data_IF_220226567892
#
_entry.id   IF_220226567892
#
_cell.length_a   1.000
_cell.length_b   1.000
_cell.length_c   1.000
_cell.angle_alpha   90.00
_cell.angle_beta   90.00
_cell.angle_gamma   90.00
#
_symmetry.space_group_name_H-M   'P 1'
#
loop_
_entity.id
_entity.type
_entity.pdbx_description
1 polymer ?
#
# COMPACT_ATOMS: atom_id res chain seq x y z
N UNK A 1 5.20 56.39 26.37
CA UNK A 1 4.51 55.18 27.08
C UNK A 1 4.06 54.14 25.60
N UNK A 2 3.52 54.97 25.01
CA UNK A 2 2.65 54.43 23.96
C UNK A 2 3.47 53.34 22.91
N UNK A 3 5.04 53.57 22.82
CA UNK A 3 5.59 53.55 21.68
C UNK A 3 6.27 51.69 22.18
N UNK A 4 6.70 52.33 23.46
CA UNK A 4 7.51 51.06 23.95
C UNK A 4 6.08 49.75 24.30
N UNK A 5 4.96 49.94 24.83
CA UNK A 5 3.85 48.87 24.40
C UNK A 5 4.08 48.34 22.81
N UNK A 6 4.21 49.46 22.70
CA UNK A 6 3.79 48.89 20.91
C UNK A 6 5.04 47.77 20.37
N UNK A 7 6.24 47.90 21.11
CA UNK A 7 6.96 47.81 20.67
C UNK A 7 7.50 46.17 21.34
N UNK A 8 6.62 45.63 22.52
CA UNK A 8 6.50 45.01 22.82
C UNK A 8 5.21 44.25 22.89
N UNK A 9 3.97 44.53 22.18
CA UNK A 9 3.10 43.59 21.68
C UNK A 9 3.68 42.97 20.30
N UNK A 10 4.19 43.75 19.09
CA UNK A 10 4.86 43.57 17.96
C UNK A 10 5.78 42.31 18.40
N UNK A 11 7.12 42.33 19.27
CA UNK A 11 7.85 41.14 20.03
C UNK A 11 6.92 40.13 20.01
N UNK A 12 6.09 40.17 21.20
CA UNK A 12 5.26 38.87 21.23
C UNK A 12 4.68 37.90 19.95
N UNK A 13 4.29 39.10 19.27
CA UNK A 13 3.83 38.40 17.71
C UNK A 13 4.41 37.85 16.82
N UNK A 14 5.70 38.58 16.62
CA UNK A 14 7.15 38.05 16.12
C UNK A 14 7.48 36.47 16.59
N UNK A 15 7.29 36.56 17.69
CA UNK A 15 7.81 35.57 18.44
C UNK A 15 6.75 33.77 18.58
N UNK A 16 5.75 34.42 18.84
CA UNK A 16 4.53 33.92 18.74
C UNK A 16 4.06 33.28 16.86
N UNK A 17 4.67 34.08 15.73
CA UNK A 17 4.45 33.58 14.45
C UNK A 17 5.76 32.02 14.25
N UNK A 18 6.79 33.09 14.48
CA UNK A 18 8.21 31.75 14.51
C UNK A 18 7.73 30.43 15.44
N UNK A 19 6.74 30.42 16.84
CA UNK A 19 6.83 28.94 17.30
C UNK A 19 6.08 28.55 16.37
N UNK A 20 4.80 28.80 15.99
CA UNK A 20 4.00 28.38 15.44
C UNK A 20 4.52 27.79 14.04
N UNK A 21 5.78 28.47 13.19
CA UNK A 21 5.95 28.52 12.35
C UNK A 21 7.14 27.30 12.03
N UNK A 22 8.20 27.13 13.59
CA UNK A 22 8.89 26.03 14.00
C UNK A 22 7.87 24.92 13.95
N UNK A 23 6.87 24.92 14.87
CA UNK A 23 6.32 23.48 15.28
C UNK A 23 5.45 23.15 13.63
N UNK A 24 5.00 24.29 12.98
CA UNK A 24 4.66 23.27 11.56
C UNK A 24 5.53 22.79 10.74
N UNK A 25 6.32 23.13 10.91
CA UNK A 25 7.83 22.68 9.68
C UNK A 25 7.50 21.29 10.42
N UNK A 26 7.90 21.12 11.56
CA UNK A 26 7.62 19.75 12.63
C UNK A 26 6.64 18.77 11.75
N UNK A 27 5.30 19.51 12.61
CA UNK A 27 4.18 18.58 11.85
C UNK A 27 4.45 17.97 10.59
N UNK A 28 4.91 19.00 9.56
CA UNK A 28 4.64 19.13 7.78
C UNK A 28 5.95 17.62 7.71
N UNK A 29 6.73 17.64 8.36
CA UNK A 29 8.08 16.52 8.26
C UNK A 29 7.18 14.63 8.55
N UNK A 30 6.54 15.18 9.76
CA UNK A 30 6.09 13.84 10.50
C UNK A 30 5.07 13.52 9.56
N UNK A 31 4.31 14.50 8.86
CA UNK A 31 2.96 14.07 7.63
C UNK A 31 3.81 12.97 6.52
N UNK A 32 5.06 14.31 6.42
CA UNK A 32 6.11 13.45 5.07
C UNK A 32 6.39 12.02 5.31
N UNK A 33 6.99 11.52 6.14
CA UNK A 33 7.60 10.79 6.62
C UNK A 33 6.20 9.25 6.99
N UNK A 34 5.38 9.78 7.58
CA UNK A 34 3.76 8.67 7.49
C UNK A 34 3.34 8.58 6.17
N UNK A 35 3.49 9.74 5.35
CA UNK A 35 2.85 9.16 3.81
C UNK A 35 3.66 8.53 3.09
N UNK A 36 5.41 8.57 3.55
CA UNK A 36 6.21 7.53 2.90
C UNK A 36 6.20 6.32 3.55
N UNK A 37 5.72 5.73 4.83
CA UNK A 37 5.57 4.76 5.43
C UNK A 37 4.64 4.21 4.60
N UNK A 38 3.48 5.18 4.48
CA UNK A 38 2.05 4.17 3.72
C UNK A 38 2.21 4.51 2.99
N UNK A 39 2.81 4.55 1.85
CA UNK A 39 3.02 4.45 0.44
C UNK A 39 3.93 3.06 0.02
N UNK A 40 4.95 3.46 0.96
CA UNK A 40 5.86 1.80 1.10
C UNK A 40 5.38 0.65 1.38
N UNK A 41 4.18 0.71 2.52
CA UNK A 41 3.03 -0.44 3.13
C UNK A 41 2.21 -1.04 1.92
N UNK A 42 1.39 0.18 1.63
CA UNK A 42 0.70 -0.04 0.69
C UNK A 42 1.27 -0.71 -0.54
N UNK A 43 2.63 -0.29 -1.32
CA UNK A 43 3.57 -1.32 -2.54
C UNK A 43 3.40 -2.58 -2.40
N UNK A 44 3.75 -2.95 -0.75
CA UNK A 44 4.07 -4.21 -0.19
C UNK A 44 2.56 -5.04 -0.37
N UNK A 45 1.86 -4.29 -0.13
CA UNK A 45 0.37 -5.07 -0.27
C UNK A 45 -0.56 -5.34 -1.13
N UNK A 46 0.35 -4.28 -2.22
CA UNK A 46 -0.51 -4.65 -3.22
C UNK A 46 0.27 -5.80 -4.58
N UNK A 47 1.54 -5.75 -3.88
CA UNK A 47 2.37 -7.18 -4.93
C UNK A 47 1.95 -8.26 -3.96
N UNK A 48 1.98 -8.13 -3.24
CA UNK A 48 1.67 -9.49 -2.45
C UNK A 48 -0.03 -10.43 -2.65
N UNK A 49 -0.93 -9.14 -3.15
CA UNK A 49 -2.29 -9.44 -3.39
C UNK A 49 -2.00 -9.92 -5.00
N UNK A 50 -1.43 -8.92 -5.67
CA UNK A 50 -1.07 -9.72 -7.27
C UNK A 50 -0.40 -11.07 -6.95
N UNK A 51 0.28 -11.24 -6.47
CA UNK A 51 1.42 -12.86 -6.34
C UNK A 51 0.39 -13.76 -5.97
N UNK A 52 -0.39 -13.09 -4.93
CA UNK A 52 -1.83 -14.56 -4.11
C UNK A 52 -2.48 -14.57 -5.59
N UNK A 53 -2.57 -13.82 -6.05
CA UNK A 53 -3.72 -13.94 -7.10
C UNK A 53 -3.49 -15.03 -7.88
N UNK A 54 -2.54 -14.25 -8.67
CA UNK A 54 -1.05 -15.09 -9.76
C UNK A 54 -0.74 -16.93 -9.35
N UNK A 55 -0.65 -16.67 -7.87
CA UNK A 55 -0.62 -18.33 -7.40
C UNK A 55 -1.79 -19.14 -7.28
N UNK A 56 -3.43 -18.61 -6.88
CA UNK A 56 -5.07 -19.28 -6.95
C UNK A 56 -4.57 -19.04 -8.73
N UNK A 57 -4.52 -18.47 -9.72
CA UNK A 57 -4.95 -18.77 -10.84
C UNK A 57 -3.74 -19.89 -11.02
N UNK A 58 -2.88 -20.26 -11.41
CA UNK A 58 -1.98 -20.91 -11.44
C UNK A 58 -1.80 -22.65 -10.79
N UNK A 59 -2.92 -22.37 -9.94
CA UNK A 59 -3.26 -23.64 -9.13
C UNK A 59 -4.68 -24.23 -9.65
N UNK A 60 -5.44 -23.14 -9.97
CA UNK A 60 -6.93 -23.31 -10.56
C UNK A 60 -6.25 -24.04 -11.90
N UNK A 61 -5.40 -23.25 -12.84
CA UNK A 61 -5.13 -23.69 -14.07
C UNK A 61 -4.36 -25.18 -13.75
N UNK A 62 -3.45 -25.57 -12.79
CA UNK A 62 -2.86 -26.99 -12.99
C UNK A 62 -3.71 -27.96 -12.60
N UNK A 63 -5.12 -27.45 -11.71
CA UNK A 63 -5.94 -28.70 -11.58
C UNK A 63 -6.69 -29.14 -12.50
N UNK A 64 -7.26 -27.76 -13.56
CA UNK A 64 -8.41 -27.86 -14.51
C UNK A 64 -7.49 -29.04 -15.39
N UNK A 65 -6.32 -28.52 -15.96
CA UNK A 65 -5.45 -29.11 -17.08
C UNK A 65 -5.28 -31.00 -16.52
N UNK A 66 -5.04 -31.02 -15.35
CA UNK A 66 -4.80 -32.63 -14.66
C UNK A 66 -6.13 -33.37 -14.71
N UNK A 67 -7.17 -32.57 -14.48
CA UNK A 67 -8.51 -33.32 -14.74
C UNK A 67 -8.71 -33.35 -15.85
N UNK A 68 -8.79 -32.83 -17.35
CA UNK A 68 -8.92 -32.67 -18.20
C UNK A 68 -8.09 -34.13 -18.83
N UNK A 69 -6.62 -34.12 -18.22
CA UNK A 69 -5.96 -35.36 -18.54
C UNK A 69 -6.44 -36.59 -18.14
N UNK A 70 -7.01 -36.82 -17.00
CA UNK A 70 -7.32 -37.41 -16.38
C UNK A 70 -8.17 -38.32 -17.43
N UNK A 71 -9.72 -37.32 -17.73
CA UNK A 71 -10.67 -37.56 -18.06
C UNK A 71 -9.97 -38.19 -19.44
N UNK A 72 -9.56 -37.67 -20.20
CA UNK A 72 -8.87 -37.98 -21.77
C UNK A 72 -8.08 -39.21 -21.63
N UNK A 73 -7.43 -39.96 -20.91
CA UNK A 73 -7.07 -40.94 -20.03
C UNK A 73 -7.73 -42.47 -20.12
N UNK A 74 -9.00 -41.51 -19.37
CA UNK A 74 -10.33 -42.34 -19.05
C UNK A 74 -10.94 -42.96 -20.23
N UNK A 75 -10.90 -41.80 -21.19
CA UNK A 75 -11.86 -42.02 -22.05
C UNK A 75 -10.60 -43.30 -23.62
N UNK A 76 -9.27 -43.08 -23.32
CA UNK A 76 -8.48 -43.61 -23.93
C UNK A 76 -8.19 -45.26 -23.61
N UNK A 77 -8.58 -45.34 -22.51
CA UNK A 77 -8.95 -46.98 -21.87
C UNK A 77 -10.22 -47.23 -22.43
N UNK A 78 -11.29 -46.85 -22.36
CA UNK A 78 -12.48 -46.87 -22.97
C UNK A 78 -12.45 -47.49 -24.11
N UNK A 79 -11.88 -46.38 -24.89
CA UNK A 79 -11.37 -46.74 -26.29
C UNK A 79 -10.89 -48.26 -26.65
N UNK A 80 -10.03 -48.42 -26.12
CA UNK A 80 -9.23 -49.63 -26.55
C UNK A 80 -9.83 -50.86 -25.93
N UNK A 81 -11.25 -50.55 -24.86
CA UNK A 81 -11.69 -51.59 -24.79
C UNK A 81 -12.80 -52.29 -25.28
N UNK A 82 -13.15 -51.08 -26.69
CA UNK A 82 -13.89 -51.57 -27.85
C UNK A 82 -15.51 -51.13 -26.82
N UNK A 83 -15.52 -50.74 -25.95
CA UNK A 83 -17.16 -50.09 -25.46
C UNK A 83 -17.24 -48.84 -25.98
#
# INVERSE_FOLDING_TARGET
MELHSLQEALKVEIQCHQVKEWNNGDLKKQIHERQSRIAALNEKQVRNRSIQLCLVFLLVFTMHYLNIRKVSALAEKYWRQGI
#
